data_IF_230053860343
#
_entry.id   IF_230053860343
#
_cell.length_a   1.000
_cell.length_b   1.000
_cell.length_c   1.000
_cell.angle_alpha   90.00
_cell.angle_beta   90.00
_cell.angle_gamma   90.00
#
_symmetry.space_group_name_H-M   'P 1'
#
loop_
_entity.id
_entity.type
_entity.pdbx_description
1 polymer ?
#
# COMPACT_ATOMS: atom_id res chain seq x y z
N UNK A 1 12.96 -13.50 -11.19
CA UNK A 1 12.20 -12.31 -10.79
C UNK A 1 11.59 -12.14 -12.12
N UNK A 2 10.67 -11.37 -12.38
CA UNK A 2 9.38 -11.27 -13.50
C UNK A 2 10.04 -9.76 -14.03
N UNK A 3 10.54 -9.95 -15.29
CA UNK A 3 11.18 -9.02 -15.60
C UNK A 3 10.45 -7.08 -15.78
N UNK A 4 9.37 -7.25 -15.77
CA UNK A 4 7.61 -6.24 -15.68
C UNK A 4 8.23 -5.46 -14.47
N UNK A 5 8.65 -6.29 -12.78
CA UNK A 5 8.42 -5.33 -12.06
C UNK A 5 10.01 -5.20 -11.39
N UNK A 6 10.86 -5.07 -12.37
CA UNK A 6 12.18 -4.24 -12.11
C UNK A 6 11.87 -3.34 -13.10
N UNK A 7 11.27 -3.24 -14.02
CA UNK A 7 11.03 -2.47 -15.22
C UNK A 7 10.14 -1.35 -14.88
N UNK A 8 9.29 -1.60 -14.07
CA UNK A 8 8.22 -0.66 -13.77
C UNK A 8 9.04 -0.38 -12.33
N UNK A 9 10.14 -0.46 -11.61
CA UNK A 9 10.54 0.08 -10.24
C UNK A 9 11.56 0.97 -11.14
N UNK A 10 12.08 0.36 -12.08
CA UNK A 10 13.56 1.75 -12.94
C UNK A 10 12.80 2.74 -13.35
N UNK A 11 11.31 3.02 -14.15
CA UNK A 11 10.68 3.43 -14.16
C UNK A 11 10.38 5.19 -13.28
N UNK A 12 10.15 4.86 -12.08
CA UNK A 12 10.46 5.36 -10.94
C UNK A 12 11.64 6.65 -10.63
N UNK A 13 12.82 6.25 -11.16
CA UNK A 13 13.93 6.83 -10.69
C UNK A 13 14.39 8.32 -11.27
N UNK A 14 14.60 8.69 -9.75
CA UNK A 14 15.60 9.93 -9.99
C UNK A 14 16.63 10.31 -10.94
N UNK A 15 16.83 10.65 -11.65
CA UNK A 15 18.24 11.07 -12.73
C UNK A 15 19.62 10.90 -11.62
N UNK A 16 20.25 9.66 -11.98
CA UNK A 16 21.31 9.73 -11.24
C UNK A 16 21.02 8.71 -10.20
N UNK A 17 20.18 8.05 -9.76
CA UNK A 17 19.56 7.01 -8.61
C UNK A 17 19.69 6.01 -9.81
N UNK A 18 20.35 4.80 -8.64
CA UNK A 18 20.51 3.30 -8.80
C UNK A 18 19.71 2.63 -7.82
N UNK A 19 18.53 1.54 -8.71
CA UNK A 19 17.96 0.58 -8.52
C UNK A 19 19.17 -0.40 -7.71
N UNK A 20 18.31 -0.84 -6.40
CA UNK A 20 19.38 -1.76 -5.85
C UNK A 20 19.17 -3.24 -5.61
N UNK A 21 17.77 -2.93 -5.31
CA UNK A 21 16.71 -4.09 -4.87
C UNK A 21 15.43 -3.65 -5.31
N UNK A 22 14.31 -4.75 -5.87
CA UNK A 22 13.04 -4.84 -5.83
C UNK A 22 12.47 -6.08 -5.44
N UNK A 23 11.38 -6.22 -5.08
CA UNK A 23 10.38 -7.38 -4.77
C UNK A 23 8.66 -6.97 -5.33
N UNK A 24 8.52 -7.90 -5.94
CA UNK A 24 6.67 -7.48 -5.60
C UNK A 24 6.37 -7.91 -4.22
N UNK A 25 5.35 -7.87 -3.21
CA UNK A 25 4.64 -7.61 -2.09
C UNK A 25 3.37 -7.37 -1.87
N UNK A 26 2.72 -8.33 -0.98
CA UNK A 26 1.74 -7.66 -0.31
C UNK A 26 1.93 -7.30 1.89
N UNK A 27 0.80 -7.01 1.76
CA UNK A 27 0.74 -6.90 3.45
C UNK A 27 0.69 -8.21 3.75
N UNK A 28 1.61 -8.41 4.93
CA UNK A 28 1.24 -9.94 5.66
C UNK A 28 0.07 -9.41 5.74
N UNK A 29 -0.45 -10.72 6.70
CA UNK A 29 -1.94 -11.04 7.01
C UNK A 29 -1.93 -10.78 8.39
N UNK A 30 -3.10 -10.01 9.02
CA UNK A 30 -3.40 -9.37 10.04
C UNK A 30 -2.34 -8.44 10.20
N UNK A 31 -1.60 -7.03 9.50
CA UNK A 31 -1.60 -5.92 9.43
C UNK A 31 -2.73 -5.11 9.45
N UNK A 32 -2.57 -4.38 10.58
CA UNK A 32 -4.05 -3.40 10.25
C UNK A 32 -4.49 -2.91 9.28
N UNK A 33 -5.70 -2.66 9.12
CA UNK A 33 -6.56 -1.38 8.06
C UNK A 33 -6.33 -0.16 9.00
N UNK A 34 -6.02 0.85 8.33
CA UNK A 34 -6.70 2.28 8.92
C UNK A 34 -7.51 2.86 8.84
N UNK A 35 -7.65 3.63 9.97
CA UNK A 35 -9.16 3.86 10.02
C UNK A 35 -9.59 4.96 8.94
N UNK A 36 -10.93 4.86 8.34
CA UNK A 36 -11.22 5.67 7.16
C UNK A 36 -10.45 7.71 7.50
N UNK A 37 -11.05 7.99 8.59
CA UNK A 37 -10.33 10.12 8.79
C UNK A 37 -8.66 9.44 8.41
N UNK A 38 -8.03 8.73 8.56
CA UNK A 38 -6.54 8.38 8.22
C UNK A 38 -6.06 8.82 6.34
N UNK A 39 -7.43 8.13 5.88
CA UNK A 39 -7.20 8.17 4.54
C UNK A 39 -7.41 9.14 3.73
N UNK A 40 -6.97 9.35 2.48
CA UNK A 40 -7.24 10.50 1.54
C UNK A 40 -8.63 9.90 0.97
N UNK A 41 -9.37 11.06 0.76
CA UNK A 41 -10.54 10.74 0.27
C UNK A 41 -10.62 10.21 -0.86
N UNK A 42 -11.45 9.32 -1.51
CA UNK A 42 -11.43 8.94 -2.56
C UNK A 42 -11.51 9.81 -3.90
N UNK A 43 -10.43 9.64 -4.40
CA UNK A 43 -10.82 10.65 -6.07
C UNK A 43 -11.85 10.27 -6.72
N UNK A 44 -12.48 11.06 -6.77
CA UNK A 44 -14.09 10.97 -7.41
C UNK A 44 -13.43 10.36 -9.33
N UNK A 45 -14.61 9.24 -9.04
CA UNK A 45 -14.59 8.57 -10.39
C UNK A 45 -14.58 9.38 -11.68
N UNK A 46 -13.93 8.78 -12.94
CA UNK A 46 -14.12 9.80 -13.97
C UNK A 46 -15.96 9.64 -14.01
N UNK A 47 -16.86 8.74 -13.49
CA UNK A 47 -18.18 9.13 -14.40
C UNK A 47 -18.74 10.23 -13.30
N UNK A 48 -18.54 10.48 -11.86
CA UNK A 48 -18.34 11.34 -10.67
C UNK A 48 -17.48 12.62 -11.54
N UNK A 49 -16.98 12.64 -11.99
CA UNK A 49 -16.09 14.11 -12.79
C UNK A 49 -16.72 14.31 -13.85
N UNK A 50 -17.29 13.45 -14.57
CA UNK A 50 -18.12 13.59 -16.07
C UNK A 50 -19.90 14.28 -15.47
N UNK A 51 -20.26 13.51 -14.62
CA UNK A 51 -21.81 14.29 -13.92
C UNK A 51 -21.40 15.26 -13.39
N UNK A 52 -20.94 15.89 -12.79
CA UNK A 52 -20.03 16.86 -11.72
C UNK A 52 -19.84 18.11 -12.78
N UNK A 53 -19.27 17.77 -14.03
CA UNK A 53 -18.91 18.42 -14.79
C UNK A 53 -19.89 18.91 -16.03
N UNK A 54 -21.23 18.40 -15.99
CA UNK A 54 -22.34 18.74 -16.70
C UNK A 54 -23.50 19.11 -16.12
N UNK A 55 -23.38 19.34 -14.62
CA UNK A 55 -24.45 19.84 -13.65
C UNK A 55 -24.43 21.40 -13.57
N UNK A 56 -25.62 21.87 -13.68
CA UNK A 56 -25.77 23.85 -14.18
C UNK A 56 -25.54 24.12 -12.06
N UNK A 57 -24.13 25.43 -12.41
CA UNK A 57 -24.09 26.26 -10.92
C UNK A 57 -24.47 25.79 -9.44
N UNK A 58 -26.18 25.97 -9.97
CA UNK A 58 -26.80 25.56 -8.46
C UNK A 58 -26.74 24.55 -8.09
N UNK A 59 -26.65 23.28 -9.16
CA UNK A 59 -26.81 22.20 -8.69
C UNK A 59 -25.56 21.32 -8.41
N UNK A 60 -24.20 21.94 -8.42
CA UNK A 60 -23.07 22.04 -8.49
C UNK A 60 -22.73 22.00 -6.68
N UNK A 61 -22.89 23.25 -6.04
CA UNK A 61 -23.37 23.53 -5.20
C UNK A 61 -24.02 22.46 -3.91
N UNK A 62 -25.12 22.03 -4.23
CA UNK A 62 -26.21 20.79 -4.10
C UNK A 62 -25.61 19.44 -3.86
N UNK A 63 -24.80 19.11 -4.72
CA UNK A 63 -23.70 17.71 -4.73
C UNK A 63 -22.77 18.17 -4.05
N UNK A 64 -21.71 19.15 -4.16
CA UNK A 64 -20.77 19.25 -3.36
C UNK A 64 -21.51 19.31 -1.50
N UNK A 65 -22.81 20.08 -1.07
CA UNK A 65 -23.43 20.04 0.35
C UNK A 65 -23.84 18.65 0.80
N UNK A 66 -24.19 17.65 -0.24
CA UNK A 66 -24.66 16.19 0.03
C UNK A 66 -23.54 15.82 0.21
N UNK A 67 -22.23 16.02 -0.14
CA UNK A 67 -21.13 15.19 0.00
C UNK A 67 -20.53 15.71 1.32
N UNK A 68 -20.65 16.90 1.56
CA UNK A 68 -19.93 17.18 3.04
C UNK A 68 -21.19 17.24 4.16
N UNK A 69 -22.17 16.41 3.71
CA UNK A 69 -23.08 16.12 5.03
C UNK A 69 -22.96 14.46 5.28
N UNK A 70 -22.05 14.36 6.24
CA UNK A 70 -21.95 12.88 6.43
C UNK A 70 -23.71 11.78 6.83
N UNK A 71 -24.39 12.66 7.03
CA UNK A 71 -26.11 11.29 7.74
C UNK A 71 -26.37 11.16 6.47
N UNK A 72 -26.33 11.69 4.78
CA UNK A 72 -27.56 11.66 4.30
C UNK A 72 -27.06 10.58 2.69
N UNK A 73 -25.68 10.15 2.72
CA UNK A 73 -25.66 9.78 1.57
C UNK A 73 -25.00 7.93 1.79
N UNK A 74 -26.39 7.51 1.73
CA UNK A 74 -26.26 5.66 2.08
C UNK A 74 -27.04 5.38 0.18
N UNK A 75 -26.47 5.21 -0.37
CA UNK A 75 -26.09 4.08 -0.38
C UNK A 75 -25.02 3.20 -0.92
N UNK A 76 -24.13 4.26 -1.55
CA UNK A 76 -23.00 3.43 -2.27
C UNK A 76 -21.73 3.41 -1.20
N UNK A 77 -21.94 4.48 0.25
CA UNK A 77 -21.15 3.81 1.42
C UNK A 77 -21.87 2.94 2.02
N UNK A 78 -22.73 2.42 2.23
CA UNK A 78 -23.21 1.04 2.38
C UNK A 78 -22.59 -0.02 2.03
N UNK A 79 -22.79 0.02 0.41
CA UNK A 79 -22.33 -0.94 -0.46
C UNK A 79 -20.96 -1.26 -0.10
N UNK A 80 -20.26 -0.34 0.19
CA UNK A 80 -19.12 -0.54 0.14
C UNK A 80 -18.33 -0.96 1.34
N UNK A 81 -19.17 -0.25 2.89
CA UNK A 81 -19.77 -0.66 4.55
C UNK A 81 -19.75 -2.45 4.36
N UNK A 82 -20.94 -2.82 3.42
CA UNK A 82 -21.50 -4.24 3.41
C UNK A 82 -20.16 -5.07 3.08
N UNK A 83 -19.12 -4.98 2.06
CA UNK A 83 -18.59 -5.51 1.63
C UNK A 83 -17.04 -5.78 2.53
N UNK A 84 -16.83 -4.45 3.45
CA UNK A 84 -15.55 -4.40 4.11
C UNK A 84 -15.81 -5.25 5.79
N UNK A 85 -17.14 -4.98 5.86
CA UNK A 85 -17.29 -5.65 7.25
C UNK A 85 -16.85 -7.21 7.59
N UNK A 86 -17.12 -8.35 6.29
CA UNK A 86 -16.09 -9.19 6.06
C UNK A 86 -14.67 -8.97 6.43
N UNK A 87 -14.19 -8.09 5.88
CA UNK A 87 -12.68 -7.85 5.32
C UNK A 87 -12.29 -7.17 7.16
N UNK A 88 -13.16 -6.40 7.89
CA UNK A 88 -12.66 -6.03 9.24
C UNK A 88 -12.63 -7.30 10.31
N UNK A 89 -13.60 -8.24 10.07
CA UNK A 89 -13.75 -9.56 10.99
C UNK A 89 -12.78 -10.64 10.67
N UNK A 90 -12.19 -10.69 9.39
CA UNK A 90 -11.24 -11.70 8.45
C UNK A 90 -9.90 -11.03 9.31
N UNK A 91 -9.79 -9.49 8.89
CA UNK A 91 -8.81 -9.25 9.79
C UNK A 91 -8.28 -9.22 11.14
N UNK A 92 -9.31 -9.36 11.90
CA UNK A 92 -9.13 -9.81 13.25
C UNK A 92 -8.69 -11.17 13.65
N UNK A 93 -9.79 -11.85 12.93
CA UNK A 93 -9.21 -13.85 12.33
C UNK A 93 -8.35 -13.89 12.25
N UNK A 94 -7.50 -13.11 11.82
CA UNK A 94 -5.97 -13.15 10.58
C UNK A 94 -5.06 -12.39 11.89
N UNK A 95 -5.31 -11.94 12.90
CA UNK A 95 -4.44 -11.48 13.45
C UNK A 95 -4.32 -12.16 14.71
N UNK A 96 -5.62 -12.90 15.19
CA UNK A 96 -5.45 -13.53 16.47
C UNK A 96 -4.44 -14.41 15.97
N UNK A 97 -4.81 -15.46 14.43
CA UNK A 97 -4.47 -16.50 14.25
C UNK A 97 -2.52 -16.54 13.18
N UNK A 98 -2.24 -15.28 13.05
CA UNK A 98 -0.30 -14.98 12.57
C UNK A 98 -0.16 -14.45 13.49
N UNK A 99 -1.03 -13.93 14.63
CA UNK A 99 0.36 -12.99 15.49
C UNK A 99 0.13 -11.65 14.91
N UNK A 100 0.22 -10.71 15.94
CA UNK A 100 0.58 -9.50 15.82
C UNK A 100 1.78 -9.09 14.22
N UNK A 101 1.98 -8.29 13.15
CA UNK A 101 1.93 -8.02 11.64
C UNK A 101 2.57 -6.67 11.67
N UNK A 102 2.46 -6.18 12.30
CA UNK A 102 2.70 -4.34 12.85
C UNK A 102 2.58 -3.99 14.04
N UNK A 103 3.98 -3.60 14.24
CA UNK A 103 4.01 -2.29 15.80
C UNK A 103 4.82 -1.21 15.51
N UNK A 104 4.11 -0.38 15.87
CA UNK A 104 4.02 1.41 16.31
C UNK A 104 2.34 1.66 16.11
N UNK A 105 1.93 2.93 16.43
CA UNK A 105 1.02 3.83 16.16
C UNK A 105 1.01 3.91 14.53
N UNK A 106 -0.73 4.85 14.56
CA UNK A 106 -0.28 4.95 12.88
C UNK A 106 0.31 6.60 12.59
N UNK A 107 1.14 7.46 13.47
CA UNK A 107 1.89 7.96 13.39
C UNK A 107 3.25 7.64 13.07
N UNK A 108 3.34 6.60 13.52
CA UNK A 108 5.24 5.82 12.91
C UNK A 108 4.91 5.77 11.70
N UNK A 109 6.59 5.57 11.41
CA UNK A 109 7.03 4.91 9.98
C UNK A 109 6.14 3.99 9.76
N UNK A 110 5.98 2.70 10.11
CA UNK A 110 5.17 1.33 9.85
C UNK A 110 3.98 1.96 9.63
N UNK A 111 3.28 2.75 10.75
CA UNK A 111 1.88 3.33 10.72
C UNK A 111 1.49 4.21 9.19
N UNK A 112 2.68 4.95 8.85
CA UNK A 112 2.77 5.90 7.78
C UNK A 112 2.92 5.00 6.39
N UNK A 113 3.52 3.80 6.08
CA UNK A 113 3.51 3.09 5.25
C UNK A 113 2.35 2.43 4.91
N UNK A 114 1.36 1.70 6.15
CA UNK A 114 0.22 1.37 5.65
C UNK A 114 -0.62 2.56 5.23
N UNK A 115 -1.08 3.56 6.10
CA UNK A 115 -1.78 4.63 5.36
C UNK A 115 -1.53 4.66 3.68
N UNK A 116 0.06 5.11 3.71
CA UNK A 116 0.27 5.59 1.68
C UNK A 116 -0.70 4.12 1.24
N UNK A 117 0.44 2.71 1.68
CA UNK A 117 -0.03 1.63 0.73
C UNK A 117 -1.80 1.86 0.44
N UNK A 118 -2.80 1.76 1.53
CA UNK A 118 -4.07 1.64 2.04
C UNK A 118 -4.75 2.84 0.94
N UNK A 119 -3.91 4.26 0.92
CA UNK A 119 -4.34 5.08 0.20
C UNK A 119 -4.16 4.85 -1.69
N UNK A 120 -3.60 3.96 -1.82
CA UNK A 120 -3.90 2.88 -3.40
C UNK A 120 -4.51 2.23 -3.49
N UNK A 121 -5.85 2.15 -3.17
CA UNK A 121 -6.64 1.65 -3.18
C UNK A 121 -7.69 0.84 -4.29
N UNK A 122 -7.19 -0.47 -4.49
CA UNK A 122 -7.67 -1.54 -5.31
C UNK A 122 -6.77 -2.25 -5.61
N UNK A 123 -4.99 -2.44 -5.88
CA UNK A 123 -4.32 -3.21 -5.83
C UNK A 123 -3.81 -4.61 -5.29
N UNK A 124 -3.71 -5.33 -5.88
CA UNK A 124 -3.44 -7.10 -5.51
C UNK A 124 -2.11 -7.36 -5.46
N UNK A 125 -0.99 -5.84 -6.06
CA UNK A 125 -0.05 -6.22 -6.51
C UNK A 125 0.51 -5.06 -6.19
N UNK A 126 1.87 -5.29 -5.16
CA UNK A 126 2.81 -3.98 -5.00
C UNK A 126 4.38 -3.74 -4.94
N UNK A 127 4.85 -3.19 -5.80
CA UNK A 127 6.25 -3.46 -5.74
C UNK A 127 7.04 -2.74 -4.72
N UNK A 128 8.04 -3.28 -3.90
CA UNK A 128 8.39 -2.82 -2.94
C UNK A 128 10.18 -2.09 -4.05
N UNK A 129 10.73 -1.19 -3.86
CA UNK A 129 11.91 -0.86 -4.34
C UNK A 129 12.69 -0.18 -3.23
N UNK A 130 13.87 -0.53 -3.38
CA UNK A 130 15.19 0.15 -2.60
C UNK A 130 16.18 0.48 -3.94
N UNK A 131 16.86 1.34 -3.81
CA UNK A 131 17.65 2.10 -4.49
C UNK A 131 18.79 3.17 -3.35
N UNK A 132 20.58 3.28 -4.06
CA UNK A 132 21.30 4.06 -3.56
C UNK A 132 21.06 5.27 -2.59
N UNK A 133 19.70 5.42 -2.49
CA UNK A 133 19.35 7.28 -1.79
C UNK A 133 18.09 6.77 -1.08
N UNK A 134 17.25 5.79 -1.10
CA UNK A 134 15.62 5.63 -0.81
C UNK A 134 15.24 4.70 -1.13
N UNK A 135 13.82 4.09 0.04
CA UNK A 135 13.01 3.11 -0.04
C UNK A 135 11.86 3.65 -1.12
N UNK A 136 10.83 3.07 -1.80
CA UNK A 136 10.07 3.41 -2.44
C UNK A 136 9.16 2.32 -2.36
N UNK A 137 7.63 2.69 -2.66
CA UNK A 137 6.35 1.47 -2.89
C UNK A 137 6.30 1.91 -3.93
N UNK A 138 5.46 0.94 -5.00
CA UNK A 138 4.44 1.08 -6.21
C UNK A 138 3.56 0.07 -6.12
N UNK A 139 2.34 1.07 -6.48
CA UNK A 139 0.88 0.03 -6.45
C UNK A 139 0.26 0.06 -7.79
N UNK A 140 -0.42 -0.85 -8.21
CA UNK A 140 -0.91 -0.78 -9.24
C UNK A 140 -2.49 -0.15 -9.38
N UNK A 141 -2.68 0.80 -9.98
CA UNK A 141 -4.72 1.58 -9.57
C UNK A 141 -4.81 1.44 -11.08
N UNK A 142 -4.09 0.11 -11.92
CA UNK A 142 -5.09 -0.31 -12.48
C UNK A 142 -6.76 -0.37 -12.72
N UNK A 143 -7.45 0.43 -13.36
CA UNK A 143 -8.67 -0.22 -13.56
C UNK A 143 -9.08 -1.64 -13.66
N UNK A 144 -9.68 -2.19 -13.28
CA UNK A 144 -10.09 -4.38 -13.29
C UNK A 144 -10.41 -4.36 -15.22
N UNK A 145 -10.45 -3.76 -15.75
CA UNK A 145 -10.56 -3.68 -17.34
C UNK A 145 -9.52 -3.24 -18.13
N UNK A 146 -8.38 -2.73 -17.43
CA UNK A 146 -7.31 -2.11 -18.04
C UNK A 146 -5.99 -4.03 -17.91
N UNK A 147 -5.56 -4.02 -19.25
CA UNK A 147 -4.95 -5.06 -19.26
C UNK A 147 -3.44 -4.70 -19.05
N UNK A 148 -3.05 -3.45 -19.06
CA UNK A 148 -1.78 -2.63 -18.90
C UNK A 148 -1.58 -2.27 -16.88
N UNK A 149 -0.66 -2.66 -16.24
CA UNK A 149 -0.87 -2.40 -15.16
C UNK A 149 -0.18 -1.13 -14.87
N UNK A 150 -1.07 0.06 -14.26
CA UNK A 150 -0.67 1.58 -14.07
C UNK A 150 0.10 1.65 -12.72
N UNK A 151 1.26 1.71 -12.52
CA UNK A 151 1.89 2.13 -11.19
C UNK A 151 1.66 3.62 -11.18
N UNK A 152 1.45 3.29 -9.56
CA UNK A 152 1.71 4.91 -8.76
C UNK A 152 2.71 5.18 -7.57
N UNK A 153 3.25 5.82 -7.57
CA UNK A 153 3.93 5.60 -5.99
C UNK A 153 3.12 6.15 -5.35
N UNK A 154 3.03 5.40 -3.75
CA UNK A 154 2.53 6.00 -3.06
C UNK A 154 3.36 6.08 -1.54
N UNK A 155 4.34 5.70 -1.68
CA UNK A 155 5.34 5.92 -0.70
C UNK A 155 6.70 5.97 -0.88
N UNK A 156 7.15 6.66 -0.43
CA UNK A 156 9.02 7.31 -0.27
C UNK A 156 9.20 7.18 1.34
N UNK A 157 10.71 6.79 1.52
CA UNK A 157 11.73 7.06 2.63
C UNK A 157 12.71 7.10 2.06
N UNK A 158 13.69 7.91 2.93
CA UNK A 158 14.98 7.92 2.64
C UNK A 158 15.49 6.68 3.32
N UNK A 159 16.77 6.25 2.74
CA UNK A 159 17.35 4.67 3.19
C UNK A 159 17.75 4.86 4.29
N UNK A 160 17.96 5.74 5.33
CA UNK A 160 18.06 5.40 6.63
C UNK A 160 17.18 5.72 7.63
N UNK A 161 15.78 5.67 7.03
CA UNK A 161 14.79 5.80 8.08
C UNK A 161 14.20 4.36 7.90
N UNK A 162 14.93 3.53 7.84
CA UNK A 162 14.59 2.03 8.11
C UNK A 162 15.90 1.06 8.04
N UNK A 163 15.65 0.76 9.56
CA UNK A 163 16.64 0.13 10.40
C UNK A 163 17.20 -1.35 10.00
N UNK A 164 16.01 -2.16 9.54
CA UNK A 164 16.78 -3.30 8.91
C UNK A 164 15.64 -4.27 8.33
N UNK A 165 15.91 -5.10 7.35
CA UNK A 165 15.24 -5.98 6.55
C UNK A 165 15.10 -7.29 7.36
N UNK A 166 14.15 -8.18 7.47
CA UNK A 166 14.76 -9.59 8.02
C UNK A 166 13.78 -10.34 7.65
N UNK A 167 14.01 -11.39 7.07
CA UNK A 167 13.28 -12.04 6.50
C UNK A 167 13.01 -13.59 7.37
N UNK A 168 11.58 -12.84 7.55
CA UNK A 168 11.14 -14.11 8.87
C UNK A 168 9.71 -14.72 8.33
N UNK A 169 10.31 -15.98 7.64
CA UNK A 169 9.16 -17.09 6.70
C UNK A 169 8.53 -17.71 7.81
N UNK A 170 7.16 -17.08 8.48
CA UNK A 170 6.54 -17.69 9.46
C UNK A 170 5.47 -18.94 8.75
N UNK A 171 5.58 -20.30 8.98
CA UNK A 171 4.73 -21.35 8.19
C UNK A 171 4.66 -21.52 7.23
N UNK A 172 4.00 -22.05 6.29
CA UNK A 172 3.89 -22.87 4.81
C UNK A 172 3.25 -21.59 4.10
N UNK A 173 2.09 -20.57 4.67
CA UNK A 173 1.70 -19.32 3.86
C UNK A 173 2.42 -17.96 3.94
N UNK A 174 3.24 -18.10 4.78
CA UNK A 174 4.08 -16.88 4.64
C UNK A 174 5.55 -16.99 4.56
N UNK A 175 6.13 -17.71 3.70
CA UNK A 175 7.09 -18.43 3.20
C UNK A 175 7.84 -16.80 2.45
N UNK A 176 7.35 -16.37 1.76
CA UNK A 176 8.30 -15.08 1.58
C UNK A 176 7.76 -13.67 2.76
N UNK A 177 7.87 -14.01 4.06
CA UNK A 177 7.55 -13.00 4.72
C UNK A 177 8.92 -12.25 5.21
N UNK A 178 9.03 -10.71 5.29
CA UNK A 178 9.94 -9.65 5.36
C UNK A 178 9.30 -8.46 6.08
N UNK A 179 9.92 -8.36 7.43
CA UNK A 179 9.88 -7.66 8.45
C UNK A 179 10.60 -6.23 7.92
N UNK A 180 10.21 -5.09 7.76
CA UNK A 180 10.54 -3.65 8.18
C UNK A 180 10.82 -3.18 9.05
N UNK A 181 12.33 -3.04 9.56
CA UNK A 181 11.82 -2.50 10.86
C UNK A 181 12.50 -0.83 10.40
N UNK A 182 11.62 0.07 10.99
CA UNK A 182 12.15 1.51 11.08
C UNK A 182 13.22 1.93 12.30
N UNK A 183 13.79 3.26 11.90
CA UNK A 183 14.27 3.71 12.92
C UNK A 183 13.71 4.47 14.49
N UNK A 184 12.19 4.31 13.78
CA UNK A 184 11.53 4.79 15.21
C UNK A 184 11.12 3.83 15.74
N UNK A 185 11.77 2.62 15.77
CA UNK A 185 11.02 0.98 16.47
C UNK A 185 10.02 0.21 16.12
N UNK A 186 9.36 1.34 15.25
CA UNK A 186 8.14 0.58 14.47
C UNK A 186 8.55 -0.58 13.06
N UNK A 187 7.75 -1.68 12.97
CA UNK A 187 7.86 -2.56 12.01
C UNK A 187 6.49 -2.88 11.50
N UNK A 188 6.61 -3.45 10.41
CA UNK A 188 6.03 -3.99 9.55
C UNK A 188 5.65 -5.11 8.56
N UNK A 189 5.34 -6.38 8.36
CA UNK A 189 5.51 -7.37 7.74
C UNK A 189 5.04 -7.06 6.10
N UNK A 190 5.67 -7.36 5.13
CA UNK A 190 5.29 -7.72 4.07
C UNK A 190 5.56 -9.32 3.43
N UNK A 191 4.79 -9.94 2.49
CA UNK A 191 4.68 -10.96 2.41
C UNK A 191 5.64 -10.82 0.67
N UNK A 192 6.25 -10.96 0.31
CA UNK A 192 7.24 -11.34 -1.39
C UNK A 192 5.92 -12.25 -1.78
N UNK A 193 5.59 -12.06 -2.87
CA UNK A 193 5.13 -12.96 -3.69
C UNK A 193 5.78 -14.08 -4.23
N UNK A 194 7.19 -13.84 -4.18
CA UNK A 194 7.82 -15.73 -4.01
C UNK A 194 9.29 -15.36 -2.80
N UNK A 195 9.21 -16.94 -2.25
CA UNK A 195 9.64 -16.58 -1.22
C UNK A 195 11.28 -16.47 -1.32
N UNK A 196 11.75 -17.27 -2.98
CA UNK A 196 13.04 -17.05 -3.07
C UNK A 196 13.39 -15.20 -3.60
N UNK A 197 12.43 -14.33 -4.29
CA UNK A 197 12.51 -13.41 -3.97
C UNK A 197 12.72 -12.63 -2.74
N UNK A 198 12.06 -12.66 -1.80
CA UNK A 198 12.71 -12.37 -0.31
C UNK A 198 13.83 -12.55 -0.06
N UNK A 199 14.41 -13.43 0.09
CA UNK A 199 15.51 -13.66 0.59
C UNK A 199 16.71 -13.05 -0.17
N UNK A 200 16.63 -12.92 -1.59
CA UNK A 200 17.36 -12.37 -2.37
C UNK A 200 17.16 -10.70 -2.22
N UNK A 201 16.00 -10.02 -1.70
CA UNK A 201 15.81 -8.63 -1.82
C UNK A 201 16.02 -7.97 -0.29
N UNK A 202 16.00 -9.34 0.53
CA UNK A 202 16.43 -8.98 1.85
C UNK A 202 18.06 -9.13 1.55
N UNK A 203 18.91 -10.27 1.14
CA UNK A 203 20.39 -9.92 1.01
C UNK A 203 20.91 -8.88 0.18
N UNK A 204 20.06 -8.63 -0.68
CA UNK A 204 20.59 -6.82 -1.74
C UNK A 204 20.68 -5.52 -1.40
N UNK A 205 19.89 -5.86 0.09
CA UNK A 205 19.06 -4.73 0.60
C UNK A 205 20.32 -4.24 1.83
N UNK A 206 20.72 -5.82 1.90
CA UNK A 206 21.90 -5.27 3.27
C UNK A 206 23.07 -5.02 2.99
N UNK A 207 23.52 -5.19 1.46
CA UNK A 207 25.08 -5.19 1.17
C UNK A 207 24.94 -3.83 0.50
N UNK A 208 24.44 -3.00 1.05
CA UNK A 208 24.51 -1.69 0.87
C UNK A 208 23.69 -0.46 2.24
N UNK A 209 24.67 -0.76 3.64
CA UNK A 209 23.89 -0.01 4.50
C UNK A 209 24.07 1.63 4.02
N UNK A 210 23.40 1.96 4.39
CA UNK A 210 22.76 3.32 4.38
C UNK A 210 23.64 4.10 5.25
#
# INVERSE_FOLDING_TARGET
>A
MNQDGREQAEAFLHPGERLIAWCSCELGPGVPTPPESLLPPPEPSELQRRIEGRLPGPLKQLVKARVLDPRRSRPAAAANAIDRLPDAVDDLGNRLMHGTNMEGDWQSAAGRFVISRAGARGSVTDVLAVTDRRWYALSDVSQLWQMTPVMKQYWETPRSAVSALRARPTGVLQKGRVDIEFTDGSWVAVVASTSRNAAAFVAASARYPG
#
